data_IF_003710055049
#
_entry.id   IF_003710055049
#
_cell.length_a   1.000
_cell.length_b   1.000
_cell.length_c   1.000
_cell.angle_alpha   90.00
_cell.angle_beta   90.00
_cell.angle_gamma   90.00
#
_symmetry.space_group_name_H-M   'P 1'
#
loop_
_entity.id
_entity.type
_entity.pdbx_description
1 polymer ?
#
# COMPACT_ATOMS: atom_id res chain seq x y z
N UNK A 1 3.62 4.36 17.58
CA UNK A 1 2.20 4.82 17.25
C UNK A 1 1.82 6.31 18.38
N UNK A 2 1.46 7.41 17.68
CA UNK A 2 0.92 9.19 18.36
C UNK A 2 -0.74 8.77 17.53
N UNK A 3 -1.52 9.00 18.85
CA UNK A 3 -2.57 9.30 19.14
C UNK A 3 -3.04 10.56 19.43
N UNK A 4 -3.86 11.30 18.68
CA UNK A 4 -4.34 12.80 18.77
C UNK A 4 -6.14 12.86 18.12
N UNK A 5 -5.91 13.97 19.20
CA UNK A 5 -7.60 14.16 18.20
C UNK A 5 -7.55 15.54 17.27
N UNK A 6 -8.62 15.09 16.80
CA UNK A 6 -8.65 16.15 15.18
C UNK A 6 -8.91 17.71 15.42
N UNK A 7 -8.80 18.40 16.78
CA UNK A 7 -8.65 19.54 16.94
C UNK A 7 -7.23 19.44 17.26
N UNK A 8 -6.25 18.52 17.54
CA UNK A 8 -4.48 19.11 17.79
C UNK A 8 -3.93 19.09 16.54
N UNK A 9 -4.41 17.89 15.77
CA UNK A 9 -3.85 17.88 14.56
C UNK A 9 -4.02 19.47 13.67
N UNK A 10 -5.52 19.20 13.98
CA UNK A 10 -5.53 20.99 12.73
C UNK A 10 -4.37 22.13 13.54
N UNK A 11 -4.59 22.14 14.69
CA UNK A 11 -3.76 23.11 15.71
C UNK A 11 -2.18 22.81 15.80
N UNK A 12 -1.72 21.88 15.36
CA UNK A 12 -0.27 21.32 15.01
C UNK A 12 0.07 21.08 14.01
N UNK A 13 -0.55 20.89 12.84
CA UNK A 13 -0.57 20.41 11.54
C UNK A 13 0.73 20.17 11.03
N UNK A 14 1.73 20.50 10.69
CA UNK A 14 3.18 20.56 10.60
C UNK A 14 3.87 19.65 11.59
N UNK A 15 3.91 19.79 12.73
CA UNK A 15 4.90 18.57 13.78
C UNK A 15 4.09 17.51 13.44
N UNK A 16 2.81 17.10 13.36
CA UNK A 16 1.89 15.89 12.57
C UNK A 16 2.39 14.78 11.41
N UNK A 17 3.12 16.08 10.52
CA UNK A 17 3.07 15.83 9.35
C UNK A 17 4.67 15.04 9.70
N UNK A 18 5.83 15.70 10.31
CA UNK A 18 6.84 15.73 10.34
C UNK A 18 7.17 14.22 11.51
N UNK A 19 6.34 13.91 12.29
CA UNK A 19 6.32 13.03 12.91
C UNK A 19 5.39 11.42 11.89
N UNK A 20 4.98 12.02 11.31
CA UNK A 20 4.25 10.92 10.78
C UNK A 20 5.35 10.61 9.48
N UNK A 21 6.49 10.72 9.23
CA UNK A 21 7.70 10.16 8.34
C UNK A 21 8.30 9.20 9.06
N UNK A 22 8.53 8.90 10.61
CA UNK A 22 9.20 7.96 11.37
C UNK A 22 7.90 7.41 12.69
N UNK A 23 6.41 7.90 13.01
CA UNK A 23 5.91 7.39 13.35
C UNK A 23 4.01 7.24 12.56
N UNK A 24 3.68 5.64 13.17
CA UNK A 24 2.36 6.03 12.97
C UNK A 24 1.47 7.19 13.38
N UNK A 25 0.97 7.99 13.34
CA UNK A 25 -0.14 9.06 13.67
C UNK A 25 -1.42 8.76 13.31
N UNK A 26 -1.95 8.65 14.69
CA UNK A 26 -3.72 8.31 14.48
C UNK A 26 -4.44 9.78 14.95
N UNK A 27 -5.15 9.94 14.25
CA UNK A 27 -6.14 11.16 14.21
C UNK A 27 -7.65 11.31 14.47
N UNK A 28 -8.29 11.04 15.89
CA UNK A 28 -9.42 10.81 16.32
C UNK A 28 -10.19 11.69 15.93
N UNK A 29 -11.55 11.18 15.71
CA UNK A 29 -12.64 12.29 15.36
C UNK A 29 -14.27 11.70 16.08
N UNK A 30 -14.42 12.17 16.76
CA UNK A 30 -15.90 11.66 17.89
C UNK A 30 -16.84 11.82 16.39
N UNK A 31 -16.87 12.49 15.55
CA UNK A 31 -18.02 12.82 14.37
C UNK A 31 -17.59 11.76 13.22
N UNK A 32 -16.60 11.75 12.96
CA UNK A 32 -15.63 11.14 11.74
C UNK A 32 -15.34 9.61 11.86
N UNK A 33 -15.10 8.83 13.43
CA UNK A 33 -13.90 8.07 13.23
C UNK A 33 -12.55 8.52 13.22
N UNK A 34 -11.45 7.44 13.19
CA UNK A 34 -10.28 7.73 13.42
C UNK A 34 -9.82 7.78 11.91
N UNK A 35 -8.65 8.84 11.68
CA UNK A 35 -7.76 8.33 10.17
C UNK A 35 -6.13 8.52 10.66
N UNK A 36 -5.43 7.86 9.83
CA UNK A 36 -4.16 7.93 9.58
C UNK A 36 -3.76 8.78 9.22
N UNK A 37 -2.54 8.75 9.00
CA UNK A 37 -1.83 9.60 8.52
C UNK A 37 -0.19 8.79 8.34
N UNK A 38 0.02 9.03 7.09
CA UNK A 38 1.29 7.93 6.47
C UNK A 38 1.37 8.91 5.35
N UNK A 39 2.91 8.84 5.06
CA UNK A 39 3.50 9.94 3.61
C UNK A 39 3.15 9.03 2.52
N UNK A 40 2.85 9.55 1.87
CA UNK A 40 2.58 8.72 0.61
C UNK A 40 4.06 9.23 -0.34
N UNK A 41 4.47 8.01 -0.59
CA UNK A 41 5.98 7.63 -1.61
C UNK A 41 5.43 7.50 -3.00
N UNK A 42 6.79 7.58 -3.83
CA UNK A 42 6.11 6.91 -5.20
C UNK A 42 6.27 5.75 -5.60
N UNK A 43 6.82 4.56 -4.25
CA UNK A 43 6.10 3.03 -4.24
C UNK A 43 4.66 2.63 -3.62
N UNK A 44 4.32 4.01 -3.49
CA UNK A 44 2.85 3.37 -3.10
C UNK A 44 1.78 3.28 -3.59
N UNK A 45 0.82 2.37 -3.35
CA UNK A 45 0.22 2.17 -4.67
C UNK A 45 -1.36 2.49 -3.90
N UNK A 46 -1.63 3.88 -4.30
CA UNK A 46 -3.55 4.99 -3.89
C UNK A 46 -3.59 4.52 -4.70
N UNK A 47 -4.55 3.40 -4.58
CA UNK A 47 -5.69 3.27 -5.46
C UNK A 47 -7.37 3.25 -4.90
N UNK A 48 -8.27 3.46 -5.59
CA UNK A 48 -9.46 3.55 -5.40
C UNK A 48 -10.10 2.03 -5.69
N UNK A 49 -11.33 1.69 -4.75
CA UNK A 49 -11.90 0.33 -5.00
C UNK A 49 -12.22 -0.10 -6.35
N UNK A 50 -12.90 1.15 -6.91
CA UNK A 50 -13.15 0.46 -8.67
C UNK A 50 -11.56 0.16 -9.45
N UNK A 51 -10.47 0.87 -9.20
CA UNK A 51 -9.28 0.54 -9.60
C UNK A 51 -8.82 -0.81 -9.27
N UNK A 52 -8.73 -0.80 -8.12
CA UNK A 52 -8.50 -2.50 -7.07
C UNK A 52 -8.98 -3.34 -7.67
N UNK A 53 -10.70 -3.46 -8.15
CA UNK A 53 -11.79 -4.60 -8.67
C UNK A 53 -11.05 -4.68 -9.84
N UNK A 54 -10.87 -3.20 -10.93
CA UNK A 54 -10.24 -3.35 -12.35
C UNK A 54 -8.94 -4.37 -12.10
N UNK A 55 -7.87 -4.18 -11.65
CA UNK A 55 -6.95 -5.13 -11.26
C UNK A 55 -6.50 -6.45 -10.84
N UNK A 56 -7.61 -6.92 -9.83
CA UNK A 56 -8.47 -8.00 -9.24
C UNK A 56 -9.00 -8.98 -10.79
N UNK A 57 -9.63 -8.37 -11.14
CA UNK A 57 -10.12 -8.71 -12.46
C UNK A 57 -9.34 -9.32 -13.91
N UNK A 58 -8.49 -7.70 -13.97
CA UNK A 58 -7.24 -8.39 -15.33
C UNK A 58 -6.44 -9.43 -14.54
N UNK A 59 -6.53 -9.68 -13.03
CA UNK A 59 -5.40 -10.40 -12.77
C UNK A 59 -5.85 -11.88 -12.73
N UNK A 60 -7.45 -12.35 -12.54
CA UNK A 60 -7.89 -13.36 -12.86
C UNK A 60 -7.99 -13.90 -14.54
N UNK A 61 -8.48 -12.44 -15.35
CA UNK A 61 -8.53 -13.08 -16.80
C UNK A 61 -7.29 -13.03 -17.67
N UNK A 62 -6.38 -12.82 -16.77
CA UNK A 62 -4.91 -12.99 -17.30
C UNK A 62 -4.15 -15.24 -17.01
N UNK A 63 -4.48 -14.94 -15.54
CA UNK A 63 -4.41 -16.21 -15.29
C UNK A 63 -5.50 -17.44 -16.16
N UNK A 64 -6.54 -17.39 -16.13
CA UNK A 64 -7.45 -17.82 -16.71
C UNK A 64 -7.08 -17.86 -18.60
N UNK A 65 -6.22 -17.59 -19.11
CA UNK A 65 -5.51 -17.31 -20.15
C UNK A 65 -4.27 -17.74 -20.44
N UNK A 66 -3.61 -18.47 -18.94
CA UNK A 66 -2.51 -18.83 -19.01
C UNK A 66 -1.01 -17.39 -19.29
N UNK A 67 -1.53 -16.16 -19.13
CA UNK A 67 -0.77 -15.07 -19.21
C UNK A 67 -0.22 -15.26 -17.45
N UNK A 68 0.67 -15.87 -17.34
CA UNK A 68 1.35 -16.23 -15.64
C UNK A 68 2.98 -16.70 -15.85
N UNK A 69 3.60 -16.21 -14.90
CA UNK A 69 5.06 -16.88 -14.80
C UNK A 69 4.60 -17.78 -13.86
N UNK A 70 5.31 -19.57 -14.22
CA UNK A 70 5.29 -20.45 -13.43
C UNK A 70 6.54 -20.52 -12.58
N UNK A 71 7.04 -21.11 -12.00
CA UNK A 71 7.83 -21.93 -11.26
C UNK A 71 8.13 -23.02 -12.07
N UNK A 72 9.70 -23.36 -12.28
CA UNK A 72 10.44 -24.71 -12.92
C UNK A 72 10.53 -25.82 -11.95
N UNK A 73 9.90 -26.56 -12.73
CA UNK A 73 10.66 -27.99 -11.45
C UNK A 73 11.93 -28.24 -10.85
N UNK A 74 11.44 -28.07 -9.85
CA UNK A 74 12.43 -27.93 -9.02
C UNK A 74 13.69 -26.73 -8.68
N UNK A 75 13.13 -25.45 -9.20
CA UNK A 75 13.26 -24.04 -8.64
C UNK A 75 13.10 -23.68 -7.78
N UNK A 76 13.34 -23.03 -6.90
CA UNK A 76 13.72 -22.31 -5.38
C UNK A 76 12.90 -20.97 -5.84
N UNK A 77 12.65 -20.61 -5.17
CA UNK A 77 11.89 -18.95 -4.47
C UNK A 77 12.69 -17.97 -5.18
N UNK A 78 14.22 -18.20 -4.87
CA UNK A 78 15.11 -16.85 -5.06
C UNK A 78 15.52 -17.20 -6.63
N UNK A 79 15.56 -18.07 -7.36
CA UNK A 79 15.58 -18.74 -8.72
C UNK A 79 14.56 -17.66 -9.06
N UNK A 80 13.30 -18.85 -8.99
CA UNK A 80 11.96 -17.54 -9.75
C UNK A 80 12.14 -16.33 -9.62
N UNK A 81 12.36 -15.61 -8.58
CA UNK A 81 12.21 -14.21 -8.44
C UNK A 81 13.13 -13.47 -9.38
N UNK A 82 14.30 -14.30 -9.71
CA UNK A 82 15.41 -13.73 -10.14
C UNK A 82 15.08 -13.31 -11.42
N UNK A 83 14.62 -14.23 -12.00
CA UNK A 83 14.25 -14.54 -13.71
C UNK A 83 12.87 -13.59 -13.67
N UNK A 84 11.83 -13.84 -12.76
CA UNK A 84 10.93 -12.93 -13.03
C UNK A 84 11.22 -11.61 -12.67
N UNK A 85 12.41 -10.41 -12.27
CA UNK A 85 12.82 -9.83 -11.78
C UNK A 85 14.19 -9.11 -13.14
N UNK A 86 14.75 -9.77 -13.80
CA UNK A 86 15.81 -9.62 -14.33
C UNK A 86 15.44 -9.60 -16.00
N UNK A 87 13.90 -10.33 -16.19
CA UNK A 87 13.78 -9.90 -17.32
C UNK A 87 13.47 -8.36 -17.89
N UNK A 88 14.06 -8.14 -18.68
CA UNK A 88 14.36 -6.58 -19.87
C UNK A 88 12.75 -6.82 -20.69
#
# INVERSE_FOLDING_TARGET
MIIVTSRDFRANQRKYFDLARTNDVIITSRAFGSYRLVPVSKDDNVIDDAALDAKIKKGIEEYSKGKVYKMNEGEDINGYLGRLLNED
#
